data_IF_801044963612
#
_entry.id   IF_801044963612
#
_cell.length_a   1.000
_cell.length_b   1.000
_cell.length_c   1.000
_cell.angle_alpha   90.00
_cell.angle_beta   90.00
_cell.angle_gamma   90.00
#
_symmetry.space_group_name_H-M   'P 1'
#
loop_
_entity.id
_entity.type
_entity.pdbx_description
1 polymer ?
#
# COMPACT_ATOMS: atom_id res chain seq x y z
N UNK A 1 8.45 1.54 -14.39
CA UNK A 1 9.12 2.57 -15.30
C UNK A 1 8.08 3.39 -15.24
N UNK A 2 7.76 4.70 -13.99
CA UNK A 2 7.32 5.79 -14.47
C UNK A 2 7.85 7.10 -13.82
N UNK A 3 8.64 6.99 -14.26
CA UNK A 3 9.77 8.23 -13.73
C UNK A 3 9.69 9.23 -14.90
N UNK A 4 9.13 10.28 -15.24
CA UNK A 4 8.86 11.61 -15.87
C UNK A 4 9.98 12.85 -15.11
N UNK A 5 10.72 13.07 -16.33
CA UNK A 5 11.30 14.73 -16.02
C UNK A 5 10.10 15.57 -16.38
N UNK A 6 10.55 16.80 -15.36
CA UNK A 6 9.39 17.90 -15.62
C UNK A 6 10.15 18.94 -16.17
N UNK A 7 10.41 19.30 -17.29
CA UNK A 7 10.97 20.08 -18.19
C UNK A 7 10.71 21.88 -17.56
N UNK A 8 10.04 22.16 -17.20
CA UNK A 8 9.85 23.61 -16.62
C UNK A 8 10.98 23.48 -15.32
N UNK A 9 10.68 22.83 -14.41
CA UNK A 9 11.42 23.02 -13.02
C UNK A 9 12.55 22.20 -13.22
N UNK A 10 12.96 21.07 -13.64
CA UNK A 10 13.71 20.03 -14.06
C UNK A 10 13.83 19.04 -12.80
N UNK A 11 12.47 19.12 -12.07
CA UNK A 11 12.27 18.08 -11.07
C UNK A 11 11.58 16.59 -11.68
N UNK A 12 11.77 15.57 -10.94
CA UNK A 12 11.26 14.37 -11.48
C UNK A 12 9.61 14.07 -10.71
N UNK A 13 9.11 13.32 -11.45
CA UNK A 13 8.14 12.98 -10.85
C UNK A 13 7.26 10.91 -11.33
N UNK A 14 7.20 10.59 -10.33
CA UNK A 14 6.92 8.89 -10.69
C UNK A 14 5.00 9.22 -10.99
N UNK A 15 4.57 8.39 -12.06
CA UNK A 15 3.00 8.04 -11.89
C UNK A 15 3.02 6.45 -12.73
N UNK A 16 2.59 5.46 -11.77
CA UNK A 16 2.10 4.16 -12.02
C UNK A 16 0.77 3.64 -11.38
N UNK A 17 0.36 2.80 -12.30
CA UNK A 17 -1.14 2.19 -11.69
C UNK A 17 -1.20 0.88 -11.06
N UNK A 18 -0.80 0.74 -10.02
CA UNK A 18 -1.28 -0.57 -8.85
C UNK A 18 -2.70 -1.22 -8.79
N UNK A 19 -2.81 -2.45 -8.84
CA UNK A 19 -4.32 -3.38 -8.46
C UNK A 19 -4.15 -2.78 -6.70
N UNK A 20 -5.00 -2.58 -6.02
CA UNK A 20 -4.89 -3.01 -4.08
C UNK A 20 -5.63 -4.24 -4.15
N UNK A 21 -5.53 -4.64 -2.83
CA UNK A 21 -5.94 -5.97 -2.45
C UNK A 21 -7.52 -6.19 -2.62
N UNK A 22 -8.26 -5.26 -2.86
CA UNK A 22 -9.29 -5.29 -3.31
C UNK A 22 -9.71 -5.53 -4.86
N UNK A 23 -8.56 -5.25 -5.61
CA UNK A 23 -8.65 -5.45 -7.00
C UNK A 23 -9.50 -4.20 -7.67
N UNK A 24 -9.24 -3.34 -7.20
CA UNK A 24 -9.38 -2.17 -7.74
C UNK A 24 -8.34 -1.46 -8.38
N UNK A 25 -8.53 -0.45 -9.57
CA UNK A 25 -7.27 -0.05 -9.99
C UNK A 25 -6.57 1.45 -9.56
N UNK A 26 -5.98 1.54 -8.81
CA UNK A 26 -5.50 2.83 -8.16
C UNK A 26 -4.30 3.52 -9.08
N UNK A 27 -4.54 4.71 -9.42
CA UNK A 27 -3.40 5.39 -9.62
C UNK A 27 -2.74 6.25 -8.78
N UNK A 28 -1.04 6.51 -8.66
CA UNK A 28 -0.71 7.02 -7.53
C UNK A 28 0.26 8.26 -8.66
N UNK A 29 0.56 9.11 -8.37
CA UNK A 29 1.47 10.20 -9.00
C UNK A 29 2.01 11.12 -7.38
N UNK A 30 3.50 10.78 -7.31
CA UNK A 30 4.33 11.85 -6.55
C UNK A 30 5.10 12.25 -7.55
N UNK A 31 5.76 13.77 -6.78
CA UNK A 31 6.46 14.95 -7.75
C UNK A 31 7.20 15.36 -6.39
N UNK A 32 8.35 15.70 -7.22
CA UNK A 32 9.69 16.67 -6.44
C UNK A 32 10.38 15.95 -5.95
N UNK A 33 10.79 14.96 -6.76
CA UNK A 33 12.61 14.18 -6.84
C UNK A 33 12.99 15.11 -7.32
N UNK A 34 14.75 15.00 -6.70
CA UNK A 34 15.51 16.34 -7.61
C UNK A 34 16.32 14.80 -8.69
N UNK A 35 16.32 13.72 -8.32
CA UNK A 35 16.81 12.65 -9.63
C UNK A 35 16.18 11.91 -9.52
N UNK A 36 16.29 10.83 -11.18
CA UNK A 36 15.76 9.83 -11.88
C UNK A 36 15.79 8.42 -11.12
N UNK A 37 16.65 8.40 -10.11
CA UNK A 37 16.71 6.94 -9.21
C UNK A 37 16.42 7.08 -8.07
N UNK A 38 16.07 8.06 -7.44
CA UNK A 38 15.11 8.65 -6.20
C UNK A 38 13.66 8.10 -6.53
N UNK A 39 13.13 8.93 -7.28
CA UNK A 39 12.13 8.58 -8.18
C UNK A 39 11.84 6.56 -8.20
N UNK A 40 12.47 6.42 -8.97
CA UNK A 40 12.61 4.74 -8.61
C UNK A 40 12.76 4.08 -8.00
N UNK A 41 13.52 4.38 -7.07
CA UNK A 41 13.47 3.55 -5.62
C UNK A 41 12.52 3.86 -5.21
N UNK A 42 11.63 4.82 -5.26
CA UNK A 42 10.32 4.97 -4.48
C UNK A 42 9.26 4.31 -4.79
N UNK A 43 9.14 4.35 -6.47
CA UNK A 43 7.89 3.65 -7.05
C UNK A 43 8.56 2.01 -6.52
N UNK A 44 9.75 1.38 -6.14
CA UNK A 44 9.74 0.17 -5.52
C UNK A 44 9.57 -0.61 -4.16
N UNK A 45 9.93 1.14 -3.75
CA UNK A 45 9.92 0.81 -1.85
C UNK A 45 8.11 0.56 -1.98
N UNK A 46 7.09 1.79 -2.54
CA UNK A 46 5.89 1.53 -2.60
C UNK A 46 5.99 0.21 -3.05
N UNK A 47 5.63 -0.44 -4.16
CA UNK A 47 5.46 -1.79 -4.52
C UNK A 47 5.78 -2.88 -3.84
N UNK A 48 6.54 -2.52 -3.09
CA UNK A 48 7.26 -3.89 -2.24
C UNK A 48 6.49 -3.42 -0.65
N UNK A 49 6.24 -2.24 -0.22
CA UNK A 49 5.26 -2.19 0.89
C UNK A 49 4.02 -2.89 0.80
N UNK A 50 2.93 -2.73 -0.46
CA UNK A 50 1.82 -2.99 -0.83
C UNK A 50 2.15 -4.65 -1.28
N UNK A 51 3.38 -4.81 -1.74
CA UNK A 51 3.14 -6.66 -1.79
C UNK A 51 3.51 -7.16 -0.55
N UNK A 52 4.02 -6.67 0.42
CA UNK A 52 4.24 -7.25 1.82
C UNK A 52 2.85 -7.26 2.35
N UNK A 53 2.04 -6.48 2.25
CA UNK A 53 0.48 -6.24 3.19
C UNK A 53 -0.25 -7.47 2.52
N UNK A 54 -0.31 -7.65 0.96
CA UNK A 54 -0.95 -8.73 0.20
C UNK A 54 -0.52 -10.16 0.60
N UNK A 55 1.30 -10.36 1.37
CA UNK A 55 1.89 -11.59 1.06
C UNK A 55 1.18 -11.78 2.48
N UNK A 56 0.65 -11.63 3.39
CA UNK A 56 0.34 -11.91 5.03
C UNK A 56 -0.43 -13.14 4.54
N UNK A 57 0.11 -14.23 5.28
CA UNK A 57 -1.00 -15.48 5.47
C UNK A 57 -2.39 -15.01 6.05
N UNK A 58 -2.80 -16.05 5.62
CA UNK A 58 -4.45 -15.52 6.20
C UNK A 58 -4.18 -15.49 7.82
N UNK A 59 -3.67 -16.86 8.33
CA UNK A 59 -3.69 -16.80 9.70
C UNK A 59 -2.78 -15.45 10.34
N UNK A 60 -2.30 -15.00 10.09
CA UNK A 60 -1.66 -13.70 10.57
C UNK A 60 -2.92 -12.58 10.46
N UNK A 61 -3.56 -12.37 9.34
CA UNK A 61 -4.42 -11.66 8.96
C UNK A 61 -5.89 -11.57 10.35
N UNK A 62 -5.95 -13.26 10.12
CA UNK A 62 -7.23 -13.75 11.33
C UNK A 62 -7.12 -13.02 12.27
N UNK A 63 -5.88 -13.01 13.11
CA UNK A 63 -4.98 -13.04 13.96
C UNK A 63 -5.26 -11.44 14.49
N UNK A 64 -4.26 -10.59 13.62
CA UNK A 64 -4.86 -8.74 13.80
C UNK A 64 -6.31 -8.73 13.45
N UNK A 65 -7.08 -9.01 12.61
CA UNK A 65 -8.81 -8.42 12.40
C UNK A 65 -9.23 -9.23 14.00
N UNK A 66 -9.50 -9.91 14.65
CA UNK A 66 -9.31 -11.01 16.01
C UNK A 66 -9.29 -9.71 17.00
N UNK A 67 -7.74 -9.05 17.04
CA UNK A 67 -7.29 -8.33 17.59
C UNK A 67 -7.94 -6.55 17.35
N UNK A 68 -8.19 -6.51 16.33
CA UNK A 68 -9.40 -5.15 16.30
C UNK A 68 -10.61 -4.75 16.52
N UNK A 69 -11.16 -6.24 16.13
CA UNK A 69 -12.24 -6.22 16.41
C UNK A 69 -12.76 -6.59 17.76
N UNK A 70 -12.23 -7.29 18.79
CA UNK A 70 -12.20 -8.04 19.86
C UNK A 70 -12.89 -6.94 20.73
N UNK A 71 -12.32 -5.20 20.62
CA UNK A 71 -12.33 -4.26 21.61
C UNK A 71 -13.70 -3.41 21.34
N UNK A 72 -14.15 -3.83 19.94
CA UNK A 72 -15.62 -3.04 19.57
C UNK A 72 -16.39 -3.76 19.24
N UNK A 73 -16.47 -5.14 19.44
CA UNK A 73 -17.94 -6.30 20.01
C UNK A 73 -17.99 -6.02 21.52
N UNK A 74 -19.24 -6.32 21.51
CA UNK A 74 -19.63 -6.96 23.41
C UNK A 74 -19.04 -8.36 23.25
N UNK A 75 -18.96 -8.86 24.70
CA UNK A 75 -18.04 -9.54 24.92
C UNK A 75 -19.36 -11.18 24.45
N UNK A 76 -20.28 -11.04 25.21
CA UNK A 76 -21.36 -11.92 24.56
C UNK A 76 -21.44 -12.41 22.74
N UNK A 77 -20.96 -11.56 22.03
CA UNK A 77 -21.28 -11.56 20.83
C UNK A 77 -20.02 -11.79 20.17
N UNK A 78 -18.97 -12.08 20.60
CA UNK A 78 -17.69 -12.69 20.51
C UNK A 78 -17.72 -14.50 21.09
N UNK A 79 -18.16 -14.21 22.11
CA UNK A 79 -17.93 -15.66 22.56
C UNK A 79 -19.31 -16.83 21.83
N UNK A 80 -19.75 -16.63 21.10
CA UNK A 80 -20.71 -17.36 19.88
C UNK A 80 -19.98 -17.41 18.59
N UNK A 81 -18.59 -16.92 18.80
CA UNK A 81 -18.04 -16.98 16.91
C UNK A 81 -16.43 -17.70 17.89
N UNK A 82 -15.86 -18.25 18.62
CA UNK A 82 -15.44 -19.56 19.09
C UNK A 82 -15.96 -20.52 18.68
#
# INVERSE_FOLDING_TARGET
MGAFKNEKNGTWYVQFRYTDWQGLRQQKLKRGFATKREAQEWEQAFLTEKKADVTMPFKTFTELYEKDVRPKLKENTWLTKE
#
